data_IF_226945107299
#
_entry.id   IF_226945107299
#
_cell.length_a   1.000
_cell.length_b   1.000
_cell.length_c   1.000
_cell.angle_alpha   90.00
_cell.angle_beta   90.00
_cell.angle_gamma   90.00
#
_symmetry.space_group_name_H-M   'P 1'
#
loop_
_entity.id
_entity.type
_entity.pdbx_description
1 polymer ?
#
# COMPACT_ATOMS: atom_id res chain seq x y z
N UNK A 1 -2.78 -14.37 27.63
CA UNK A 1 -2.86 -15.56 25.99
C UNK A 1 -2.61 -14.19 24.76
N UNK A 2 -1.59 -14.28 24.72
CA UNK A 2 -1.24 -13.91 23.13
C UNK A 2 -1.60 -14.04 21.73
N UNK A 3 -2.74 -14.24 21.21
CA UNK A 3 -3.33 -14.28 20.09
C UNK A 3 -2.18 -14.31 19.37
N UNK A 4 -1.55 -15.65 19.03
CA UNK A 4 -0.73 -15.78 17.93
C UNK A 4 -1.67 -16.14 16.59
N UNK A 5 -2.60 -14.68 16.10
CA UNK A 5 -2.65 -14.64 15.10
C UNK A 5 -1.76 -14.14 14.00
N UNK A 6 -1.38 -15.96 12.95
CA UNK A 6 -0.25 -16.14 12.07
C UNK A 6 -0.46 -15.10 11.58
N UNK A 7 0.20 -13.99 11.16
CA UNK A 7 0.14 -12.56 10.32
C UNK A 7 -0.17 -13.14 9.13
N UNK A 8 -1.42 -12.84 8.12
CA UNK A 8 -1.50 -13.54 7.18
C UNK A 8 -0.90 -12.96 5.97
N UNK A 9 0.40 -12.48 6.19
CA UNK A 9 1.00 -11.40 5.81
C UNK A 9 0.60 -11.11 4.18
N UNK A 10 0.65 -12.54 3.42
CA UNK A 10 0.38 -12.22 2.16
C UNK A 10 -1.06 -11.66 2.02
N UNK A 11 -2.26 -11.66 2.88
CA UNK A 11 -3.66 -10.94 2.49
C UNK A 11 -3.00 -9.51 2.98
N UNK A 12 -2.42 -9.18 4.07
CA UNK A 12 -2.07 -7.78 4.36
C UNK A 12 -1.41 -7.11 3.26
N UNK A 13 -0.61 -7.38 2.95
CA UNK A 13 0.69 -7.31 1.94
C UNK A 13 -0.28 -6.73 0.50
N UNK A 14 -0.92 -7.81 -0.36
CA UNK A 14 -2.59 -7.58 -1.34
C UNK A 14 -3.47 -6.97 -0.95
N UNK A 15 -3.89 -6.57 0.14
CA UNK A 15 -4.94 -5.52 0.52
C UNK A 15 -4.05 -4.21 0.37
N UNK A 16 -2.78 -3.86 0.87
CA UNK A 16 -2.51 -2.84 0.55
C UNK A 16 -1.87 -2.46 -0.44
N UNK A 17 -1.56 -3.30 -1.19
CA UNK A 17 -0.70 -3.00 -2.88
C UNK A 17 -2.66 -2.93 -3.74
N UNK A 18 -3.06 -3.45 -3.60
CA UNK A 18 -4.85 -3.18 -4.51
C UNK A 18 -5.16 -1.81 -3.88
N UNK A 19 -5.35 -1.76 -2.41
CA UNK A 19 -6.13 -0.24 -2.38
C UNK A 19 -5.10 0.52 -2.67
N UNK A 20 -3.55 0.84 -2.74
CA UNK A 20 -2.66 1.99 -3.12
C UNK A 20 -2.93 2.16 -4.65
N UNK A 21 -3.45 0.87 -5.38
CA UNK A 21 -3.24 0.67 -6.85
C UNK A 21 -4.67 1.54 -7.28
N UNK A 22 -5.59 1.11 -6.70
CA UNK A 22 -7.21 1.83 -6.76
C UNK A 22 -7.09 3.29 -6.70
N UNK A 23 -6.21 3.88 -5.47
CA UNK A 23 -6.28 5.51 -5.21
C UNK A 23 -5.46 6.05 -5.83
N UNK A 24 -4.35 5.43 -6.54
CA UNK A 24 -3.46 6.27 -6.92
C UNK A 24 -3.64 6.47 -8.31
N UNK A 25 -4.49 5.52 -8.84
CA UNK A 25 -4.64 5.35 -10.15
C UNK A 25 -3.75 4.22 -11.15
N UNK A 26 -2.97 3.33 -10.28
CA UNK A 26 -2.25 2.63 -10.80
C UNK A 26 -2.22 0.96 -10.96
N UNK A 27 -1.68 0.47 -12.30
CA UNK A 27 -1.64 -1.00 -11.57
C UNK A 27 -1.06 -1.89 -11.05
N UNK A 28 -1.93 -2.60 -10.11
CA UNK A 28 -0.97 -2.90 -9.23
C UNK A 28 0.42 -3.52 -9.48
N UNK A 29 0.86 -3.76 -10.15
CA UNK A 29 2.18 -4.56 -10.71
C UNK A 29 3.39 -3.12 -10.41
N UNK A 30 2.60 -2.05 -10.83
CA UNK A 30 3.60 -0.32 -10.20
C UNK A 30 3.19 -0.03 -9.05
N UNK A 31 3.20 -1.04 -7.79
CA UNK A 31 3.08 -0.91 -6.36
C UNK A 31 3.86 -2.06 -5.55
N UNK A 32 4.86 -1.82 -4.81
CA UNK A 32 6.02 -2.46 -4.44
C UNK A 32 6.22 -1.99 -3.00
N UNK A 33 6.23 -3.12 -2.42
CA UNK A 33 6.42 -3.27 -0.72
C UNK A 33 7.80 -3.67 -0.75
N UNK A 34 9.24 -2.61 -0.67
CA UNK A 34 10.38 -2.25 -0.95
C UNK A 34 10.46 -2.72 0.39
N UNK A 35 10.24 -2.53 1.66
CA UNK A 35 10.91 -3.34 3.28
C UNK A 35 9.02 -3.25 3.93
N UNK A 36 9.17 -3.93 5.20
CA UNK A 36 8.58 -4.23 6.08
C UNK A 36 7.11 -5.17 5.87
N UNK A 37 7.51 -6.23 4.86
CA UNK A 37 6.90 -7.15 4.53
C UNK A 37 6.01 -7.58 6.14
N UNK A 38 6.60 -8.18 6.54
CA UNK A 38 6.08 -8.56 8.33
C UNK A 38 5.98 -7.40 9.16
N UNK A 39 5.85 -6.67 8.39
CA UNK A 39 6.00 -5.01 10.01
C UNK A 39 4.32 -4.44 9.33
N UNK A 40 4.24 -3.84 10.37
CA UNK A 40 2.58 -2.57 10.40
C UNK A 40 3.77 -1.23 9.74
N UNK A 41 4.46 -0.98 9.67
CA UNK A 41 5.13 0.50 8.87
C UNK A 41 5.56 -0.68 7.61
N UNK A 42 5.44 0.04 6.74
CA UNK A 42 6.16 -0.56 4.87
C UNK A 42 6.47 0.67 4.24
N UNK A 43 7.37 0.22 3.67
CA UNK A 43 7.60 1.07 2.52
C UNK A 43 7.28 1.01 1.33
N UNK A 44 7.11 1.67 0.44
CA UNK A 44 6.16 1.09 -0.93
C UNK A 44 6.52 2.39 -1.63
N UNK A 45 6.96 1.71 -2.86
CA UNK A 45 7.86 2.06 -3.85
C UNK A 45 5.87 2.03 -5.17
N UNK A 46 6.03 3.25 -6.01
CA UNK A 46 4.70 3.62 -6.83
C UNK A 46 5.38 3.79 -8.00
N UNK A 47 4.87 3.34 -9.28
CA UNK A 47 5.56 4.13 -10.40
C UNK A 47 4.16 4.37 -11.30
N UNK A 48 4.73 5.34 -12.42
CA UNK A 48 3.66 5.50 -13.33
C UNK A 48 3.42 7.04 -13.76
N UNK A 49 2.91 7.09 -14.65
CA UNK A 49 3.41 8.74 -15.11
C UNK A 49 2.50 9.72 -15.02
N UNK A 50 1.05 8.70 -14.52
CA UNK A 50 0.12 9.40 -13.68
C UNK A 50 0.14 10.04 -12.13
N UNK A 51 1.02 9.39 -11.59
CA UNK A 51 1.58 9.63 -10.19
C UNK A 51 2.43 10.40 -10.14
N UNK A 52 2.41 11.37 -8.72
CA UNK A 52 3.21 12.76 -8.22
C UNK A 52 3.32 12.40 -7.36
N UNK A 53 4.28 12.87 -6.53
CA UNK A 53 3.75 13.00 -5.16
C UNK A 53 3.41 13.66 -4.27
N UNK A 54 2.78 14.85 -4.81
CA UNK A 54 1.56 16.04 -4.54
C UNK A 54 -0.07 15.23 -4.75
N UNK A 55 0.31 14.65 -5.43
CA UNK A 55 -1.61 14.29 -6.11
C UNK A 55 -1.34 12.75 -5.43
N UNK A 56 -0.56 12.63 -5.16
CA UNK A 56 -0.57 10.79 -4.11
C UNK A 56 -0.64 11.41 -3.07
N UNK A 57 -0.19 12.55 -2.30
CA UNK A 57 -0.50 13.08 -0.81
C UNK A 57 -2.23 13.73 -0.91
N UNK A 58 -2.41 14.34 -1.90
CA UNK A 58 -4.12 14.42 -1.86
C UNK A 58 -4.70 13.66 -1.86
N UNK A 59 -4.56 12.45 -2.86
CA UNK A 59 -5.18 11.47 -2.88
C UNK A 59 -5.95 10.78 -1.66
N UNK A 60 -4.42 10.70 -0.64
CA UNK A 60 -4.46 9.88 0.24
C UNK A 60 -4.76 10.18 1.53
N UNK A 61 -4.49 11.27 1.31
CA UNK A 61 -5.04 12.26 2.77
C UNK A 61 -6.76 12.77 2.43
N UNK A 62 -6.99 12.75 1.25
CA UNK A 62 -8.29 13.35 1.22
C UNK A 62 -9.28 12.02 0.85
N UNK A 63 -8.60 10.70 1.57
CA UNK A 63 -9.74 10.20 1.92
C UNK A 63 -9.95 10.32 3.32
N UNK A 64 -10.86 11.00 3.96
CA UNK A 64 -12.00 10.54 5.05
C UNK A 64 -12.28 9.27 5.12
N UNK A 65 -12.30 8.45 6.12
CA UNK A 65 -12.72 7.35 6.31
C UNK A 65 -14.30 7.67 6.60
#
# INVERSE_FOLDING_TARGET
MRLQAQPIEGKANEALIRFLAEMLDVSRSKVIITHGQTSKRKLVEVTGPQVSPDSAMRRLLASEQ
#
